data_IF_277033661572
#
_entry.id   IF_277033661572
#
_cell.length_a   1.000
_cell.length_b   1.000
_cell.length_c   1.000
_cell.angle_alpha   90.00
_cell.angle_beta   90.00
_cell.angle_gamma   90.00
#
_symmetry.space_group_name_H-M   'P 1'
#
loop_
_entity.id
_entity.type
_entity.pdbx_description
1 polymer ?
#
# COMPACT_ATOMS: atom_id res chain seq x y z
N UNK A 1 13.88 9.98 1.76
CA UNK A 1 13.19 9.60 2.55
C UNK A 1 13.09 10.71 3.81
N UNK A 2 12.31 10.71 4.59
CA UNK A 2 11.88 11.64 5.38
C UNK A 2 12.09 10.95 7.15
N UNK A 3 13.68 11.88 7.30
CA UNK A 3 14.10 11.53 8.63
C UNK A 3 13.26 12.40 9.57
N UNK A 4 12.87 11.50 10.93
CA UNK A 4 12.16 11.97 11.95
C UNK A 4 12.61 11.81 13.60
N UNK A 5 12.16 13.00 14.16
CA UNK A 5 12.54 12.50 15.60
C UNK A 5 11.56 11.52 16.16
N UNK A 6 12.37 10.68 16.99
CA UNK A 6 11.38 9.59 17.34
C UNK A 6 11.16 9.63 18.86
N UNK A 7 10.00 9.54 19.54
CA UNK A 7 9.57 9.35 20.56
C UNK A 7 9.53 8.34 21.43
N UNK A 8 9.81 7.75 22.31
CA UNK A 8 10.04 6.91 23.23
C UNK A 8 9.40 6.34 23.99
N UNK A 9 8.49 5.38 24.77
CA UNK A 9 7.52 5.07 25.89
C UNK A 9 7.74 4.31 26.17
N UNK A 10 8.15 3.68 27.37
CA UNK A 10 8.16 2.93 28.49
C UNK A 10 6.57 1.74 28.26
N UNK A 11 6.11 0.82 27.57
CA UNK A 11 4.90 0.17 27.08
C UNK A 11 4.08 0.10 28.21
N UNK A 12 4.56 -0.38 29.16
CA UNK A 12 3.74 -0.80 30.28
C UNK A 12 2.85 0.15 31.17
N UNK A 13 3.63 1.23 31.61
CA UNK A 13 3.18 2.26 32.23
C UNK A 13 2.94 3.63 31.24
N UNK A 14 3.05 3.61 30.02
CA UNK A 14 2.87 4.30 29.19
C UNK A 14 3.45 6.37 29.38
N UNK A 15 4.74 5.71 30.03
CA UNK A 15 5.39 6.52 30.50
C UNK A 15 6.50 7.02 29.65
N UNK A 16 6.42 8.83 29.52
CA UNK A 16 7.63 9.29 28.16
C UNK A 16 9.12 8.77 28.41
N UNK A 17 9.76 7.68 27.66
CA UNK A 17 11.38 7.38 28.04
C UNK A 17 11.94 8.31 27.78
N UNK A 18 11.59 9.36 26.63
CA UNK A 18 12.81 10.30 26.01
C UNK A 18 12.53 10.03 24.19
N UNK A 19 13.68 10.48 23.63
CA UNK A 19 13.60 10.49 22.23
C UNK A 19 14.79 9.33 21.60
N UNK A 20 14.62 9.09 21.07
CA UNK A 20 15.74 8.10 20.32
C UNK A 20 16.89 8.37 19.11
N UNK A 21 17.60 8.21 19.83
CA UNK A 21 19.11 8.51 19.46
C UNK A 21 20.66 7.62 19.31
N UNK A 22 21.21 8.18 19.85
CA UNK A 22 22.67 7.06 18.96
C UNK A 22 23.84 7.81 19.54
N UNK A 23 24.73 6.67 20.43
CA UNK A 23 25.89 7.05 21.22
C UNK A 23 26.62 6.00 20.14
N UNK A 24 27.57 6.70 19.30
CA UNK A 24 28.86 5.68 18.63
C UNK A 24 27.97 5.02 17.87
N UNK A 25 27.82 3.53 18.06
CA UNK A 25 27.18 2.78 17.15
C UNK A 25 26.11 1.92 18.33
N UNK A 26 25.81 2.24 19.45
CA UNK A 26 24.49 1.79 20.23
C UNK A 26 23.11 2.79 20.21
N UNK A 27 22.45 2.37 19.83
CA UNK A 27 20.99 2.66 20.41
C UNK A 27 20.60 2.93 21.44
N UNK A 28 20.78 4.51 21.68
CA UNK A 28 20.18 5.04 23.50
C UNK A 28 18.64 5.62 22.97
N UNK A 29 18.31 6.16 24.33
CA UNK A 29 17.61 6.92 24.19
C UNK A 29 17.88 8.42 25.61
N UNK A 30 17.69 9.38 24.56
CA UNK A 30 18.35 11.10 25.49
C UNK A 30 17.07 11.60 25.77
N UNK A 31 17.00 12.40 26.59
CA UNK A 31 15.73 13.22 27.40
C UNK A 31 15.28 14.53 26.58
N UNK A 32 16.68 15.16 25.73
CA UNK A 32 16.35 16.24 25.19
C UNK A 32 16.25 15.71 23.65
N UNK A 33 14.79 16.42 23.03
CA UNK A 33 14.83 16.41 21.91
C UNK A 33 16.09 17.16 20.90
N UNK A 34 16.89 17.91 20.98
CA UNK A 34 17.83 18.60 20.34
C UNK A 34 19.06 17.08 20.43
N UNK A 35 18.97 16.78 21.25
CA UNK A 35 19.98 15.72 20.90
C UNK A 35 19.57 14.06 20.60
N UNK A 36 18.48 14.29 19.99
CA UNK A 36 17.85 12.78 19.52
C UNK A 36 18.22 13.13 17.69
N UNK A 37 18.57 11.92 17.23
CA UNK A 37 18.91 11.22 16.12
C UNK A 37 17.90 11.12 14.84
N UNK A 38 17.40 11.76 13.95
CA UNK A 38 16.95 11.39 12.86
C UNK A 38 16.79 9.90 12.69
N UNK A 39 15.17 9.13 12.53
CA UNK A 39 15.07 8.16 11.96
C UNK A 39 14.09 8.02 10.53
N UNK A 40 14.20 6.59 10.22
CA UNK A 40 13.03 6.44 9.20
C UNK A 40 12.38 4.82 8.87
N UNK A 41 11.55 4.68 8.40
CA UNK A 41 11.22 3.39 8.03
C UNK A 41 12.15 3.28 6.72
N UNK A 42 12.65 1.98 6.90
CA UNK A 42 13.64 1.56 5.29
C UNK A 42 12.66 0.17 4.66
N UNK A 43 12.29 0.16 3.80
CA UNK A 43 12.04 -0.80 3.07
C UNK A 43 12.91 -1.57 2.04
N UNK A 44 13.41 -3.04 2.30
CA UNK A 44 13.62 -3.64 1.02
C UNK A 44 13.53 -5.26 1.17
N UNK A 45 12.74 -4.98 -0.51
CA UNK A 45 12.04 -6.33 -0.45
C UNK A 45 10.62 -6.40 0.48
N UNK A 46 10.69 -7.35 1.01
CA UNK A 46 9.46 -7.66 1.92
C UNK A 46 9.97 -7.53 3.67
N UNK A 47 11.23 -6.89 3.69
CA UNK A 47 11.55 -6.61 5.03
C UNK A 47 11.82 -5.21 5.50
N UNK A 48 11.44 -5.22 6.65
CA UNK A 48 11.33 -3.65 7.43
C UNK A 48 12.60 -3.34 8.46
N UNK A 49 13.19 -2.20 7.94
CA UNK A 49 14.80 -1.63 8.57
C UNK A 49 14.43 -0.53 9.55
N UNK A 50 14.81 -0.08 10.51
CA UNK A 50 15.05 1.07 11.19
C UNK A 50 16.26 1.99 10.29
N UNK A 51 16.37 2.75 10.03
CA UNK A 51 17.42 2.93 9.46
C UNK A 51 17.66 4.99 10.07
N UNK A 52 18.66 4.86 10.82
CA UNK A 52 19.09 6.55 11.12
C UNK A 52 19.91 7.39 10.12
N UNK A 53 20.02 9.28 10.60
CA UNK A 53 20.12 9.56 9.55
C UNK A 53 21.25 9.98 9.54
N UNK A 54 22.34 9.02 8.71
CA UNK A 54 24.25 9.05 8.88
C UNK A 54 24.18 8.54 7.43
N UNK A 55 25.42 9.02 7.31
CA UNK A 55 26.42 8.22 5.71
C UNK A 55 27.85 7.81 6.08
N UNK A 56 27.94 6.79 5.98
CA UNK A 56 27.04 5.89 5.02
C UNK A 56 25.57 5.48 5.87
N UNK A 57 24.74 5.20 5.38
CA UNK A 57 23.35 4.17 6.15
C UNK A 57 23.41 3.43 6.85
N UNK A 58 23.21 3.74 8.22
CA UNK A 58 23.27 2.56 8.96
C UNK A 58 21.64 2.29 9.37
N UNK A 59 21.33 0.53 9.82
CA UNK A 59 20.25 0.08 10.31
C UNK A 59 20.47 -0.57 11.67
N UNK A 60 19.27 -0.70 12.59
CA UNK A 60 18.78 -1.05 13.44
C UNK A 60 19.33 -2.90 13.55
N UNK A 61 20.23 -3.23 14.44
CA UNK A 61 20.06 -4.73 14.76
C UNK A 61 21.04 -4.94 16.02
N UNK A 62 21.19 -6.40 16.33
CA UNK A 62 21.75 -6.71 17.26
C UNK A 62 23.22 -6.67 17.17
N UNK A 63 23.78 -6.61 18.21
CA UNK A 63 25.01 -7.32 18.81
C UNK A 63 25.52 -7.67 19.68
N UNK A 64 26.52 -8.03 20.28
CA UNK A 64 26.82 -8.99 21.25
C UNK A 64 26.20 -8.24 22.71
N UNK A 65 25.93 -9.38 22.93
CA UNK A 65 25.13 -8.58 24.84
C UNK A 65 23.91 -8.23 24.73
N UNK A 66 23.39 -8.72 23.43
CA UNK A 66 22.18 -8.13 22.91
C UNK A 66 21.67 -6.97 23.11
N UNK A 67 22.77 -5.82 22.32
CA UNK A 67 23.23 -4.78 22.68
C UNK A 67 21.91 -4.38 21.36
N UNK A 68 21.49 -3.25 21.20
CA UNK A 68 20.85 -3.00 20.09
C UNK A 68 21.67 -2.11 19.48
N UNK A 69 22.39 -2.04 18.30
CA UNK A 69 23.09 -1.52 17.58
C UNK A 69 22.84 -0.91 16.18
N UNK A 70 23.21 -0.12 15.36
CA UNK A 70 23.18 0.98 13.93
C UNK A 70 24.67 0.31 13.32
N UNK A 71 24.20 -1.31 12.49
CA UNK A 71 25.05 -1.73 11.69
C UNK A 71 24.89 -1.29 10.31
N UNK A 72 25.61 -1.64 9.63
CA UNK A 72 25.83 -1.52 8.02
C UNK A 72 24.81 -2.47 7.32
N UNK A 73 24.69 -2.00 5.95
CA UNK A 73 23.42 -2.51 5.40
C UNK A 73 24.09 -4.22 4.66
N UNK A 74 25.44 -4.39 4.70
CA UNK A 74 26.41 -5.49 4.38
C UNK A 74 27.62 -6.18 5.90
N UNK A 75 27.35 -5.46 6.46
CA UNK A 75 28.13 -5.48 7.75
C UNK A 75 27.22 -6.44 9.02
N UNK A 76 27.98 -6.32 10.40
CA UNK A 76 27.82 -7.04 11.19
C UNK A 76 26.22 -6.15 12.05
N UNK A 77 25.67 -6.84 12.68
CA UNK A 77 24.83 -6.22 13.70
C UNK A 77 23.48 -5.64 12.66
N UNK A 78 22.91 -5.86 11.85
CA UNK A 78 21.79 -5.29 10.95
C UNK A 78 21.05 -6.28 10.76
N UNK A 79 19.33 -6.23 11.95
CA UNK A 79 19.09 -7.05 11.51
C UNK A 79 17.07 -6.65 10.84
N UNK A 80 16.31 -6.94 9.75
CA UNK A 80 15.16 -6.68 9.48
C UNK A 80 14.04 -6.28 11.21
N UNK A 81 13.35 -6.26 10.81
CA UNK A 81 12.52 -5.88 12.09
C UNK A 81 11.25 -6.11 11.78
N UNK A 82 9.92 -6.02 13.03
CA UNK A 82 9.05 -5.73 13.13
C UNK A 82 8.30 -4.34 13.67
N UNK A 83 7.92 -3.70 12.92
CA UNK A 83 7.01 -2.89 14.31
C UNK A 83 5.77 -3.59 14.78
N UNK A 84 5.59 -3.20 15.81
CA UNK A 84 4.36 -3.92 16.06
C UNK A 84 2.56 -3.26 16.21
N UNK A 85 1.77 -3.79 16.69
CA UNK A 85 0.68 -2.69 16.94
C UNK A 85 1.01 -2.27 17.91
N UNK A 86 1.29 -2.65 18.99
CA UNK A 86 2.00 -1.75 20.29
C UNK A 86 2.51 -0.99 20.27
N UNK A 87 3.49 -0.40 18.94
CA UNK A 87 4.41 -0.28 18.47
C UNK A 87 5.89 -0.25 19.12
N UNK A 88 5.82 -1.31 19.92
CA UNK A 88 7.38 -2.10 20.23
C UNK A 88 7.86 -2.30 18.73
N UNK A 89 9.25 -2.43 18.90
CA UNK A 89 10.26 -3.11 17.77
C UNK A 89 10.50 -4.37 18.05
N UNK A 90 10.56 -5.60 17.56
CA UNK A 90 10.56 -7.13 17.74
C UNK A 90 12.00 -7.30 16.32
N UNK A 91 12.89 -8.34 16.77
CA UNK A 91 13.94 -8.56 15.62
C UNK A 91 12.76 -9.70 14.67
N UNK A 92 12.88 -9.56 13.60
CA UNK A 92 11.96 -10.63 12.51
C UNK A 92 12.16 -11.83 12.85
N UNK A 93 13.50 -12.29 13.42
CA UNK A 93 14.11 -13.65 13.24
C UNK A 93 13.35 -13.99 14.15
N UNK A 94 13.15 -12.94 14.82
CA UNK A 94 12.76 -13.70 16.48
C UNK A 94 11.47 -12.93 16.93
N UNK A 95 10.24 -12.89 16.49
CA UNK A 95 9.35 -11.89 17.43
C UNK A 95 8.64 -11.85 18.31
N UNK A 96 9.28 -12.57 19.42
CA UNK A 96 9.42 -12.63 21.03
C UNK A 96 10.08 -11.44 21.52
N UNK A 97 11.12 -11.47 20.61
CA UNK A 97 12.64 -10.31 21.09
C UNK A 97 12.61 -9.13 20.48
N UNK A 98 12.34 -8.43 21.87
CA UNK A 98 11.66 -6.95 21.51
C UNK A 98 13.10 -6.20 22.33
N UNK A 99 12.71 -4.38 21.40
CA UNK A 99 13.97 -3.43 22.31
C UNK A 99 12.93 -3.21 23.87
N UNK A 100 14.13 -3.07 24.35
CA UNK A 100 13.91 -2.55 25.89
C UNK A 100 14.63 -1.37 26.51
N UNK A 101 13.65 -0.80 27.62
CA UNK A 101 15.16 0.29 28.05
C UNK A 101 15.26 -0.08 29.23
N UNK A 102 16.50 -0.97 29.60
CA UNK A 102 15.96 -1.28 31.52
C UNK A 102 16.21 0.46 32.50
N UNK A 103 15.43 -0.10 33.30
CA UNK A 103 15.67 1.30 34.26
C UNK A 103 16.70 2.11 34.94
N UNK A 104 16.93 3.10 34.58
CA UNK A 104 18.18 3.84 35.05
C UNK A 104 19.31 3.64 33.86
N UNK A 105 19.29 3.02 32.33
CA UNK A 105 20.45 2.97 31.62
C UNK A 105 19.47 3.95 29.82
N UNK A 106 20.49 4.38 29.27
CA UNK A 106 19.87 5.42 28.46
C UNK A 106 20.31 4.17 27.18
N UNK A 107 21.16 2.45 27.21
CA UNK A 107 21.35 2.19 26.10
C UNK A 107 20.24 1.33 25.98
N UNK A 108 19.64 0.63 24.46
CA UNK A 108 18.49 0.49 24.26
C UNK A 108 18.90 -1.22 24.03
N UNK A 109 18.49 -2.24 24.79
CA UNK A 109 18.33 -4.13 24.04
C UNK A 109 17.61 -4.61 23.82
N UNK A 110 18.03 -5.81 23.03
CA UNK A 110 16.84 -6.55 22.64
C UNK A 110 16.64 -7.49 23.96
N UNK A 111 15.35 -7.89 24.51
CA UNK A 111 14.66 -8.62 25.62
C UNK A 111 15.45 -10.48 25.12
N UNK A 112 15.01 -11.01 25.62
CA UNK A 112 14.95 -12.39 25.17
C UNK A 112 13.71 -13.32 25.05
N UNK A 113 13.03 -12.72 25.33
CA UNK A 113 11.64 -13.18 24.70
C UNK A 113 10.42 -11.63 25.19
N UNK A 114 9.06 -11.91 25.25
CA UNK A 114 7.89 -11.26 25.19
C UNK A 114 8.19 -10.40 26.67
N UNK A 115 8.20 -11.81 27.82
CA UNK A 115 7.58 -11.16 28.97
C UNK A 115 8.52 -9.99 29.65
N UNK A 116 9.45 -9.47 29.14
CA UNK A 116 10.43 -8.09 29.77
C UNK A 116 9.11 -7.50 29.87
N UNK A 117 9.61 -6.40 31.43
CA UNK A 117 7.99 -5.51 31.54
C UNK A 117 8.83 -4.26 30.65
N UNK A 118 9.85 -3.42 30.59
CA UNK A 118 10.95 -2.49 30.01
C UNK A 118 10.56 -2.34 29.04
N UNK A 119 9.66 -2.42 27.85
CA UNK A 119 9.58 -3.08 26.88
C UNK A 119 9.38 -1.20 26.10
N UNK A 120 10.53 -0.76 24.91
CA UNK A 120 10.56 0.60 24.36
C UNK A 120 9.41 0.36 23.45
N UNK A 121 8.65 1.29 23.66
CA UNK A 121 7.64 1.63 22.05
C UNK A 121 8.22 2.57 21.96
N UNK A 122 8.42 2.73 20.38
CA UNK A 122 8.88 3.93 19.61
C UNK A 122 7.54 4.87 18.56
N UNK A 123 7.18 6.03 18.90
CA UNK A 123 6.33 6.44 18.30
C UNK A 123 6.97 7.11 16.33
N UNK A 124 7.65 6.35 15.64
CA UNK A 124 7.75 6.91 14.38
C UNK A 124 6.87 6.49 13.41
N UNK A 125 5.22 6.40 13.90
CA UNK A 125 3.99 5.70 12.83
C UNK A 125 4.51 4.69 11.67
N UNK A 126 3.89 3.19 11.85
CA UNK A 126 3.81 2.27 11.13
C UNK A 126 3.09 3.11 9.78
N UNK A 127 3.88 2.37 8.76
CA UNK A 127 3.36 2.74 7.05
C UNK A 127 2.17 1.85 7.78
N UNK A 128 2.66 0.85 8.44
CA UNK A 128 1.27 -0.50 8.09
C UNK A 128 -0.27 -0.21 8.78
N UNK A 129 0.11 0.58 10.04
CA UNK A 129 -1.12 1.24 10.99
C UNK A 129 -1.27 2.77 11.02
N UNK A 130 -1.26 3.24 10.07
CA UNK A 130 -0.94 4.79 10.38
C UNK A 130 -1.95 5.44 10.19
N UNK A 131 -3.31 4.83 9.80
CA UNK A 131 -4.65 5.26 10.33
C UNK A 131 -4.99 5.34 11.96
N UNK A 132 -4.90 4.46 12.56
CA UNK A 132 -4.60 4.80 13.94
C UNK A 132 -4.23 5.65 14.97
N UNK A 133 -3.04 6.59 14.56
CA UNK A 133 -3.46 7.93 14.87
C UNK A 133 -3.93 9.12 14.29
N UNK A 134 -5.07 8.78 13.64
CA UNK A 134 -6.15 9.63 12.40
C UNK A 134 -7.41 9.23 13.86
N UNK A 135 -7.80 10.34 14.26
CA UNK A 135 -9.49 10.37 15.08
C UNK A 135 -10.45 9.94 14.32
N UNK A 136 -11.12 8.77 15.02
CA UNK A 136 -12.09 7.70 14.29
C UNK A 136 -12.98 9.04 13.80
N UNK A 137 -13.47 10.54 14.28
CA UNK A 137 -14.79 10.86 14.29
C UNK A 137 -13.93 12.02 12.83
N UNK A 138 -12.99 11.65 11.99
CA UNK A 138 -12.82 12.20 10.78
C UNK A 138 -13.37 11.70 9.55
N UNK A 139 -14.01 12.44 9.00
CA UNK A 139 -15.10 11.79 7.82
C UNK A 139 -13.77 10.73 6.73
N UNK A 140 -13.55 9.67 6.16
CA UNK A 140 -12.97 9.08 4.93
C UNK A 140 -12.41 9.88 3.77
N UNK A 141 -13.39 10.58 3.56
CA UNK A 141 -13.02 11.87 2.85
C UNK A 141 -12.65 13.00 2.79
N UNK A 142 -11.92 13.30 4.00
CA UNK A 142 -11.18 13.92 4.98
C UNK A 142 -9.96 13.67 4.73
N UNK A 143 -9.83 12.52 4.45
CA UNK A 143 -7.94 11.83 4.94
C UNK A 143 -7.26 11.24 3.48
N UNK A 144 -6.41 11.99 3.64
CA UNK A 144 -5.23 11.72 2.21
C UNK A 144 -4.75 10.29 1.87
N UNK A 145 -5.49 9.84 1.23
CA UNK A 145 -4.90 8.24 0.96
C UNK A 145 -3.93 8.47 -0.25
N UNK A 146 -2.94 7.44 0.16
CA UNK A 146 -2.22 7.34 -0.84
C UNK A 146 -2.72 5.61 -1.34
N UNK A 147 -2.33 6.22 -3.08
CA UNK A 147 -3.55 5.28 -3.92
C UNK A 147 -2.44 4.26 -4.89
N UNK A 148 -2.84 3.09 -5.44
CA UNK A 148 -1.82 2.76 -6.55
C UNK A 148 -2.66 2.55 -7.95
N UNK A 149 -2.27 3.25 -9.20
CA UNK A 149 -3.20 2.71 -10.29
C UNK A 149 -3.09 1.40 -10.96
N UNK A 150 -3.72 0.66 -10.69
CA UNK A 150 -4.24 -0.79 -11.46
C UNK A 150 -3.31 -1.66 -10.40
N UNK A 151 -3.62 -1.61 -9.19
CA UNK A 151 -2.75 -2.05 -8.05
C UNK A 151 -2.01 -3.57 -8.49
N UNK A 152 -3.01 -4.33 -9.21
CA UNK A 152 -3.06 -5.84 -9.08
C UNK A 152 -2.23 -6.17 -10.00
N UNK A 153 -1.58 -5.12 -11.01
CA UNK A 153 -0.95 -5.81 -12.44
C UNK A 153 0.49 -5.50 -11.73
N UNK A 154 0.51 -6.76 -11.25
CA UNK A 154 2.06 -7.23 -11.16
C UNK A 154 2.64 -7.95 -11.55
N UNK A 155 3.73 -8.00 -12.06
CA UNK A 155 4.65 -8.70 -12.93
C UNK A 155 5.72 -9.21 -11.92
N UNK A 156 6.23 -10.24 -11.27
CA UNK A 156 6.80 -10.63 -10.32
C UNK A 156 8.56 -11.04 -11.43
N UNK A 157 8.61 -11.27 -12.53
CA UNK A 157 9.38 -11.52 -13.38
C UNK A 157 10.03 -11.28 -14.60
N UNK A 158 8.80 -10.63 -14.94
CA UNK A 158 9.16 -9.59 -16.69
C UNK A 158 8.56 -8.39 -16.23
N UNK A 159 9.31 -7.16 -17.23
CA UNK A 159 8.42 -6.15 -16.96
C UNK A 159 7.94 -6.04 -18.14
N UNK A 160 6.45 -6.15 -18.45
CA UNK A 160 5.77 -6.03 -19.53
C UNK A 160 5.19 -4.46 -19.37
N UNK A 161 4.79 -4.09 -21.08
CA UNK A 161 4.09 -3.04 -21.17
C UNK A 161 2.74 -3.06 -20.36
N UNK A 162 1.96 -4.00 -19.76
CA UNK A 162 0.85 -4.26 -18.95
C UNK A 162 1.08 -4.15 -17.26
N UNK A 163 2.56 -4.46 -16.83
CA UNK A 163 2.58 -3.76 -15.60
C UNK A 163 2.78 -2.88 -15.13
N UNK A 164 2.11 -2.40 -13.84
CA UNK A 164 2.33 -1.10 -13.22
C UNK A 164 3.28 -1.20 -11.83
N UNK A 165 3.34 -2.73 -11.23
CA UNK A 165 3.49 -2.60 -10.11
C UNK A 165 4.55 -3.83 -9.75
N UNK A 166 5.92 -4.03 -8.99
CA UNK A 166 6.29 -5.24 -8.66
C UNK A 166 6.42 -5.85 -7.38
N UNK A 167 5.27 -4.92 -6.38
CA UNK A 167 4.74 -5.35 -4.95
C UNK A 167 4.04 -6.30 -5.37
N UNK A 168 3.53 -6.82 -4.22
CA UNK A 168 2.25 -7.67 -3.98
C UNK A 168 1.35 -6.87 -3.33
N UNK A 169 -0.25 -6.93 -3.49
CA UNK A 169 -1.34 -6.17 -2.84
C UNK A 169 -0.77 -6.39 -0.95
N UNK A 170 -0.49 -6.82 -0.65
CA UNK A 170 0.15 -7.17 1.03
C UNK A 170 1.34 -6.17 0.85
N UNK A 171 1.84 -5.93 0.23
CA UNK A 171 3.16 -5.02 0.36
C UNK A 171 3.14 -4.07 -0.14
N UNK A 172 2.08 -3.21 -0.66
CA UNK A 172 1.37 -2.01 -1.19
C UNK A 172 0.59 -1.67 -0.10
N UNK A 173 -0.02 -2.29 0.74
CA UNK A 173 -0.86 -2.02 1.96
C UNK A 173 0.17 -2.06 2.85
N UNK A 174 1.19 -2.66 3.47
CA UNK A 174 1.76 -2.47 3.88
C UNK A 174 3.28 -1.21 4.19
N UNK A 175 3.24 -0.73 3.13
CA UNK A 175 3.60 0.66 2.45
C UNK A 175 3.07 1.44 2.82
N UNK A 176 1.62 1.46 3.43
CA UNK A 176 0.90 2.42 3.50
C UNK A 176 -0.25 2.67 2.63
N UNK A 177 -0.44 1.99 1.41
CA UNK A 177 -1.40 2.19 0.28
C UNK A 177 -2.59 1.88 1.20
N UNK A 178 -3.28 2.69 1.14
CA UNK A 178 -5.24 2.39 1.33
C UNK A 178 -6.04 2.64 0.13
N UNK A 179 -5.58 3.29 -0.63
CA UNK A 179 -6.63 3.30 -2.05
C UNK A 179 -6.11 2.46 -3.28
N UNK A 180 -6.44 1.25 -3.55
CA UNK A 180 -6.46 0.33 -4.88
C UNK A 180 -7.19 0.33 -6.21
N UNK A 181 -6.92 0.52 -7.15
CA UNK A 181 -7.62 0.33 -8.63
C UNK A 181 -7.36 -0.62 -9.29
N UNK A 182 -8.51 -1.28 -8.71
CA UNK A 182 -8.82 -3.02 -8.66
C UNK A 182 -9.63 -3.13 -10.80
N UNK A 183 -9.13 -3.71 -11.07
CA UNK A 183 -9.39 -3.88 -12.71
C UNK A 183 -9.53 -5.28 -12.67
N UNK A 184 -10.85 -5.89 -13.23
CA UNK A 184 -11.35 -7.07 -13.45
C UNK A 184 -11.33 -7.74 -14.68
N UNK A 185 -10.95 -8.72 -15.42
CA UNK A 185 -11.64 -9.43 -16.19
C UNK A 185 -12.73 -10.84 -16.10
N UNK A 186 -13.45 -10.70 -16.69
CA UNK A 186 -14.15 -11.60 -16.93
C UNK A 186 -13.82 -12.77 -17.54
N UNK A 187 -14.07 -14.42 -16.92
CA UNK A 187 -13.53 -15.59 -17.15
C UNK A 187 -14.86 -16.39 -17.35
N UNK A 188 -15.45 -16.92 -18.29
CA UNK A 188 -16.18 -17.94 -18.43
C UNK A 188 -15.78 -18.98 -18.28
N UNK A 189 -16.64 -20.58 -18.05
CA UNK A 189 -16.39 -22.02 -17.87
C UNK A 189 -16.39 -22.08 -19.88
N UNK A 190 -15.84 -22.82 -20.11
CA UNK A 190 -16.16 -22.92 -21.57
C UNK A 190 -16.94 -24.62 -22.01
N UNK A 191 -16.41 -25.48 -20.87
CA UNK A 191 -16.99 -26.35 -20.42
C UNK A 191 -18.34 -26.97 -20.09
N UNK A 192 -19.22 -25.63 -19.42
CA UNK A 192 -20.09 -26.21 -18.23
C UNK A 192 -21.36 -25.05 -18.30
N UNK A 193 -22.04 -25.27 -17.24
CA UNK A 193 -23.08 -24.16 -17.05
C UNK A 193 -22.48 -22.26 -16.77
N UNK A 194 -23.07 -21.91 -17.50
CA UNK A 194 -21.89 -20.64 -17.23
C UNK A 194 -21.84 -20.42 -15.94
N UNK A 195 -20.48 -19.89 -15.62
CA UNK A 195 -20.10 -19.32 -14.65
C UNK A 195 -19.06 -18.40 -14.53
N UNK A 196 -19.30 -17.37 -14.13
CA UNK A 196 -18.04 -16.25 -14.11
C UNK A 196 -17.72 -16.14 -12.90
N UNK A 197 -15.87 -16.43 -13.57
CA UNK A 197 -15.29 -16.15 -12.57
C UNK A 197 -14.31 -14.66 -12.84
N UNK A 198 -13.38 -14.04 -11.68
CA UNK A 198 -13.29 -12.74 -12.01
C UNK A 198 -11.13 -12.74 -11.71
N UNK A 199 -10.64 -12.62 -12.91
CA UNK A 199 -9.17 -12.20 -12.55
C UNK A 199 -8.75 -10.89 -12.63
N UNK A 200 -7.89 -10.50 -12.15
CA UNK A 200 -7.02 -8.96 -12.22
C UNK A 200 -6.46 -8.63 -13.47
N UNK A 201 -6.49 -7.55 -14.16
CA UNK A 201 -5.93 -7.82 -15.24
C UNK A 201 -5.73 -5.64 -15.73
N UNK A 202 -5.08 -5.98 -16.77
CA UNK A 202 -4.38 -4.29 -17.11
C UNK A 202 -5.22 -4.36 -18.71
N UNK A 203 -6.41 -3.68 -18.64
CA UNK A 203 -6.80 -3.57 -20.14
C UNK A 203 -7.34 -4.43 -20.87
N UNK A 204 -8.16 -4.38 -21.56
CA UNK A 204 -8.51 -5.55 -23.03
C UNK A 204 -7.45 -5.43 -24.07
N UNK A 205 -6.69 -6.79 -24.50
CA UNK A 205 -5.89 -6.48 -25.29
C UNK A 205 -6.10 -8.06 -26.51
N UNK A 206 -7.31 -7.85 -26.72
CA UNK A 206 -7.84 -8.54 -27.63
C UNK A 206 -7.65 -9.60 -28.62
N UNK A 207 -6.36 -10.47 -27.60
CA UNK A 207 -5.89 -11.59 -28.76
C UNK A 207 -5.57 -13.05 -27.75
N UNK A 208 -6.36 -13.03 -26.55
CA UNK A 208 -6.34 -14.69 -25.82
C UNK A 208 -4.89 -14.62 -25.29
N UNK A 209 -4.02 -13.42 -25.19
CA UNK A 209 -2.77 -13.20 -24.40
C UNK A 209 -3.33 -13.12 -22.75
N UNK A 210 -2.54 -14.20 -22.28
CA UNK A 210 -3.05 -14.19 -20.93
C UNK A 210 -1.70 -13.12 -19.99
N UNK A 211 -0.92 -12.26 -20.79
CA UNK A 211 0.02 -11.38 -20.63
C UNK A 211 -0.36 -10.20 -19.44
N UNK A 212 -1.79 -9.65 -19.86
CA UNK A 212 -2.19 -8.67 -19.14
C UNK A 212 -3.24 -9.23 -18.06
N UNK A 213 -3.15 -10.10 -17.88
CA UNK A 213 -4.32 -11.13 -16.63
C UNK A 213 -3.14 -11.59 -15.45
N UNK A 214 -3.48 -11.31 -14.00
CA UNK A 214 -2.58 -11.39 -13.00
C UNK A 214 -3.64 -12.34 -11.72
N UNK A 215 -3.66 -12.13 -10.87
CA UNK A 215 -4.26 -12.85 -9.70
C UNK A 215 -5.46 -13.15 -9.82
N UNK A 216 -6.06 -13.97 -9.19
CA UNK A 216 -7.84 -14.29 -8.68
C UNK A 216 -8.21 -12.84 -8.03
N UNK A 217 -8.93 -12.24 -8.31
CA UNK A 217 -10.15 -11.60 -7.49
C UNK A 217 -10.26 -11.99 -5.99
N UNK A 218 -10.25 -13.18 -6.01
CA UNK A 218 -10.00 -14.22 -4.37
C UNK A 218 -9.13 -14.09 -4.30
N UNK A 219 -8.42 -14.13 -4.26
CA UNK A 219 -6.55 -14.18 -4.04
C UNK A 219 -6.29 -12.26 -3.70
N UNK A 220 -7.04 -11.71 -4.23
CA UNK A 220 -6.66 -10.35 -3.83
C UNK A 220 -7.28 -9.91 -2.78
N UNK A 221 -8.34 -9.73 -2.25
CA UNK A 221 -9.28 -10.36 -1.31
C UNK A 221 -8.96 -10.43 -0.25
N UNK A 222 -8.49 -11.76 0.02
CA UNK A 222 -7.72 -12.49 0.94
C UNK A 222 -6.72 -11.73 1.45
N UNK A 223 -5.27 -11.53 0.68
CA UNK A 223 -4.72 -10.63 1.01
C UNK A 223 -5.39 -9.45 1.37
N UNK A 224 -6.23 -8.58 1.29
CA UNK A 224 -6.92 -7.37 2.13
C UNK A 224 -7.20 -7.96 3.31
N UNK A 225 -8.45 -9.12 3.63
CA UNK A 225 -8.84 -9.45 4.89
C UNK A 225 -7.45 -9.82 5.66
N UNK A 226 -6.43 -10.37 5.30
CA UNK A 226 -5.40 -10.87 5.87
C UNK A 226 -4.86 -9.51 6.87
N UNK A 227 -4.56 -8.63 5.66
CA UNK A 227 -4.67 -7.20 6.25
C UNK A 227 -5.09 -6.27 6.94
N UNK A 228 -6.51 -6.26 6.72
CA UNK A 228 -7.47 -6.08 8.11
C UNK A 228 -7.21 -6.73 9.18
N UNK A 229 -7.23 -7.55 9.57
CA UNK A 229 -7.01 -8.53 10.46
C UNK A 229 -6.28 -8.45 11.08
N UNK A 230 -4.75 -7.89 10.91
CA UNK A 230 -3.34 -7.38 11.32
C UNK A 230 -3.66 -6.81 11.75
N UNK A 231 -4.04 -5.77 11.21
CA UNK A 231 -4.36 -3.81 11.29
C UNK A 231 -5.68 -3.33 11.47
N UNK A 232 -6.37 -3.74 12.51
CA UNK A 232 -7.66 -3.49 12.54
C UNK A 232 -7.91 -1.84 12.69
N UNK A 233 -6.84 -1.36 13.28
CA UNK A 233 -7.18 0.36 12.75
C UNK A 233 -7.48 0.55 10.99
N UNK A 234 -7.27 -0.06 10.74
CA UNK A 234 -6.63 0.63 8.91
C UNK A 234 -8.13 0.20 8.28
N UNK A 235 -8.54 0.90 7.16
CA UNK A 235 -9.07 0.34 6.23
C UNK A 235 -8.85 0.87 4.64
N UNK A 236 -9.62 0.01 3.86
CA UNK A 236 -9.10 -0.32 2.23
C UNK A 236 -10.31 0.34 1.48
N UNK A 237 -9.66 1.65 1.06
CA UNK A 237 -10.95 2.17 -0.52
C UNK A 237 -10.46 1.37 -1.40
N UNK A 238 -11.36 0.60 -2.09
CA UNK A 238 -10.98 -0.06 -3.25
C UNK A 238 -12.23 0.24 -4.87
N UNK A 239 -11.31 1.00 -6.09
CA UNK A 239 -11.86 1.39 -7.09
C UNK A 239 -12.01 0.13 -7.72
N UNK A 240 -13.21 -0.26 -7.80
CA UNK A 240 -13.62 -1.87 -8.51
C UNK A 240 -14.15 -1.34 -10.59
N UNK A 241 -13.16 -1.75 -11.09
CA UNK A 241 -13.73 -1.62 -12.61
C UNK A 241 -13.92 -2.95 -13.14
N UNK A 242 -14.87 -3.35 -14.03
CA UNK A 242 -14.79 -4.14 -15.31
C UNK A 242 -13.59 -3.52 -16.64
N UNK A 243 -12.57 -3.77 -16.83
CA UNK A 243 -11.86 -3.64 -17.94
C UNK A 243 -12.05 -4.22 -18.84
N UNK A 244 -11.85 -5.75 -19.09
CA UNK A 244 -12.23 -6.65 -19.52
C UNK A 244 -13.28 -7.32 -19.44
N UNK A 245 -14.00 -7.77 -20.32
CA UNK A 245 -15.07 -7.97 -20.33
C UNK A 245 -15.11 -9.52 -21.38
N UNK A 246 -13.98 -9.43 -21.73
CA UNK A 246 -13.57 -10.88 -22.63
C UNK A 246 -15.02 -11.31 -23.76
N UNK A 247 -15.52 -10.50 -24.74
CA UNK A 247 -16.32 -11.00 -25.48
C UNK A 247 -17.83 -11.39 -24.42
N UNK A 248 -18.20 -11.21 -23.72
CA UNK A 248 -18.95 -11.40 -23.24
C UNK A 248 -20.58 -10.76 -23.11
N UNK A 249 -21.44 -11.63 -24.01
CA UNK A 249 -22.37 -10.93 -24.56
C UNK A 249 -22.77 -9.94 -23.29
N UNK A 250 -23.44 -8.53 -24.06
CA UNK A 250 -24.25 -7.67 -23.06
C UNK A 250 -25.67 -8.20 -22.41
N UNK A 251 -26.38 -9.19 -22.43
CA UNK A 251 -27.14 -9.98 -22.43
C UNK A 251 -26.87 -10.72 -21.23
N UNK A 252 -25.18 -11.73 -20.88
CA UNK A 252 -24.82 -11.94 -19.69
C UNK A 252 -24.80 -10.94 -18.65
N UNK A 253 -24.42 -9.77 -18.44
CA UNK A 253 -23.96 -8.69 -17.52
C UNK A 253 -24.95 -8.88 -16.23
N UNK A 254 -26.07 -9.05 -16.52
CA UNK A 254 -26.75 -9.11 -15.41
C UNK A 254 -26.57 -10.54 -14.17
N UNK A 255 -25.77 -11.32 -15.18
CA UNK A 255 -25.42 -12.75 -14.69
C UNK A 255 -24.05 -12.61 -13.98
N UNK A 256 -23.28 -11.62 -14.53
CA UNK A 256 -22.15 -11.48 -14.08
C UNK A 256 -22.05 -10.64 -12.85
N UNK A 257 -22.73 -9.60 -12.86
CA UNK A 257 -23.10 -8.70 -12.17
C UNK A 257 -23.13 -9.75 -10.35
N UNK A 258 -24.62 -10.45 -10.85
CA UNK A 258 -24.98 -11.49 -9.89
C UNK A 258 -23.93 -12.29 -9.16
N UNK A 259 -22.99 -12.94 -10.19
CA UNK A 259 -22.15 -13.19 -9.38
C UNK A 259 -20.52 -12.74 -8.78
N UNK A 260 -20.61 -11.68 -9.34
CA UNK A 260 -19.55 -10.63 -8.57
C UNK A 260 -20.25 -10.00 -7.33
N UNK A 261 -21.14 -10.01 -6.94
CA UNK A 261 -22.21 -9.34 -5.58
C UNK A 261 -22.18 -10.82 -4.86
N UNK A 262 -22.05 -12.15 -5.40
CA UNK A 262 -21.97 -12.97 -4.39
C UNK A 262 -20.18 -13.29 -4.35
N UNK A 263 -19.29 -13.01 -4.94
CA UNK A 263 -17.91 -12.87 -4.44
C UNK A 263 -17.78 -11.86 -3.34
N UNK A 264 -18.24 -11.01 -3.88
CA UNK A 264 -18.23 -9.42 -2.53
C UNK A 264 -19.02 -9.78 -1.20
N UNK A 265 -20.37 -10.74 -1.46
CA UNK A 265 -20.93 -10.78 -0.36
C UNK A 265 -20.35 -11.56 1.20
N UNK A 266 -18.89 -12.00 1.02
CA UNK A 266 -18.89 -13.09 1.48
C UNK A 266 -17.60 -12.24 2.28
N UNK A 267 -17.50 -10.36 1.67
CA UNK A 267 -16.15 -9.83 2.25
C UNK A 267 -16.49 -8.68 3.52
N UNK A 268 -15.19 -8.03 4.07
CA UNK A 268 -15.67 -7.07 4.90
C UNK A 268 -16.40 -5.81 3.89
N UNK A 269 -16.92 -5.83 3.15
CA UNK A 269 -17.30 -4.84 2.56
C UNK A 269 -18.81 -4.07 3.53
N UNK A 270 -17.90 -1.91 3.22
CA UNK A 270 -18.91 -1.58 4.14
C UNK A 270 -20.44 -1.43 3.30
N UNK A 271 -21.43 -1.38 4.61
CA UNK A 271 -23.04 -0.66 3.49
C UNK A 271 -22.72 0.10 2.65
N UNK A 272 -23.46 0.03 1.51
CA UNK A 272 -23.76 0.80 0.56
C UNK A 272 -23.68 2.64 0.69
N UNK A 273 -23.14 3.11 -0.19
CA UNK A 273 -23.03 4.57 -0.21
C UNK A 273 -23.79 5.16 0.30
N UNK A 274 -23.70 5.53 1.58
CA UNK A 274 -24.30 6.57 2.82
C UNK A 274 -24.55 7.59 1.80
N UNK A 275 -25.61 8.42 1.93
CA UNK A 275 -25.90 10.18 1.75
C UNK A 275 -24.89 11.12 2.37
N UNK A 276 -24.27 10.56 3.19
CA UNK A 276 -23.34 11.10 4.12
C UNK A 276 -21.70 10.98 3.54
N UNK A 277 -20.63 11.19 4.01
CA UNK A 277 -19.22 10.32 4.03
C UNK A 277 -19.28 9.91 5.39
N UNK A 278 -18.47 8.97 5.48
CA UNK A 278 -18.35 8.03 6.91
C UNK A 278 -17.21 8.36 7.84
N UNK A 279 -17.74 8.20 9.45
CA UNK A 279 -16.06 8.64 9.75
C UNK A 279 -15.48 7.47 9.73
N UNK A 280 -14.27 7.64 10.07
CA UNK A 280 -12.97 6.38 10.06
C UNK A 280 -13.73 5.29 11.21
N UNK A 281 -14.20 5.51 12.21
CA UNK A 281 -14.71 4.55 12.93
C UNK A 281 -15.08 3.84 12.16
N UNK A 282 -16.32 4.21 11.58
CA UNK A 282 -17.47 2.90 11.07
C UNK A 282 -16.28 1.77 9.64
N UNK A 283 -15.27 2.76 9.40
CA UNK A 283 -14.95 2.32 8.35
C UNK A 283 -13.62 1.11 8.92
N UNK A 284 -13.00 1.27 10.06
CA UNK A 284 -11.39 0.47 10.72
C UNK A 284 -12.41 -0.89 10.32
N UNK A 285 -11.67 -1.82 9.73
CA UNK A 285 -11.37 -3.05 9.34
C UNK A 285 -12.26 -4.10 8.46
N UNK A 286 -12.47 -2.21 7.61
CA UNK A 286 -13.47 -2.78 6.07
C UNK A 286 -13.07 -2.28 5.03
N UNK A 287 -13.42 -3.07 3.89
CA UNK A 287 -12.99 -2.35 2.31
C UNK A 287 -14.25 -1.38 2.16
N UNK A 288 -14.05 -0.07 1.69
CA UNK A 288 -15.05 1.06 1.28
C UNK A 288 -14.94 0.85 -0.38
N UNK A 289 -16.12 0.30 -0.64
CA UNK A 289 -15.94 -0.03 -2.58
C UNK A 289 -16.64 1.10 -3.34
N UNK A 290 -15.21 1.71 -4.00
CA UNK A 290 -15.68 2.63 -5.09
C UNK A 290 -15.53 2.03 -6.13
N UNK A 291 -17.31 2.16 -6.30
CA UNK A 291 -17.84 1.32 -7.56
C UNK A 291 -17.53 2.14 -9.28
N UNK A 292 -17.10 1.63 -9.71
CA UNK A 292 -16.82 1.98 -11.31
C UNK A 292 -17.01 0.95 -12.44
N UNK A 293 -17.77 0.21 -12.00
CA UNK A 293 -18.52 -0.82 -13.22
C UNK A 293 -19.95 0.20 -13.46
N UNK A 294 -19.86 0.72 -14.49
CA UNK A 294 -20.61 1.20 -15.82
C UNK A 294 -21.16 -0.10 -15.67
N UNK A 295 -22.63 -0.06 -16.03
CA UNK A 295 -23.43 -0.90 -16.71
C UNK A 295 -23.54 -0.53 -18.18
N UNK A 296 -23.36 -1.55 -19.26
CA UNK A 296 -23.43 -1.34 -20.34
C UNK A 296 -24.64 -1.10 -21.60
N UNK A 297 -26.24 -0.52 -20.12
CA UNK A 297 -27.54 -0.07 -20.53
C UNK A 297 -27.71 0.46 -19.39
N UNK A 298 -27.50 1.61 -19.16
CA UNK A 298 -28.40 2.46 -18.35
C UNK A 298 -28.57 3.90 -18.37
N UNK A 299 -29.52 4.69 -18.38
CA UNK A 299 -29.66 6.05 -17.92
C UNK A 299 -29.23 6.40 -16.81
N UNK A 300 -28.59 7.26 -16.76
CA UNK A 300 -27.44 7.76 -15.54
C UNK A 300 -28.54 8.01 -14.06
N UNK A 301 -28.02 7.17 -13.19
CA UNK A 301 -28.91 7.40 -11.58
C UNK A 301 -27.06 7.17 -10.93
N UNK A 302 -27.20 8.43 -10.27
CA UNK A 302 -26.15 8.43 -9.00
C UNK A 302 -24.54 7.69 -8.96
N UNK A 303 -24.38 6.98 -10.09
CA UNK A 303 -22.82 7.06 -10.19
C UNK A 303 -22.35 8.53 -10.76
N UNK A 304 -21.30 9.69 -10.42
CA UNK A 304 -20.64 10.65 -10.95
C UNK A 304 -20.00 10.27 -12.01
N UNK A 305 -20.39 10.55 -13.43
CA UNK A 305 -19.39 9.91 -14.34
C UNK A 305 -18.38 10.14 -14.75
N UNK A 306 -17.47 9.57 -14.60
CA UNK A 306 -15.93 9.86 -14.98
C UNK A 306 -15.66 9.79 -16.42
N UNK A 307 -15.91 10.99 -16.60
CA UNK A 307 -15.80 11.78 -18.71
C UNK A 307 -14.25 10.93 -18.41
N UNK A 308 -14.62 9.70 -19.93
CA UNK A 308 -13.53 9.10 -20.50
C UNK A 308 -12.63 10.80 -20.88
N UNK A 309 -11.02 10.42 -20.82
CA UNK A 309 -10.71 11.53 -21.65
C UNK A 309 -10.79 11.57 -23.52
N UNK A 310 -11.42 12.30 -23.77
CA UNK A 310 -11.25 11.96 -25.34
C UNK A 310 -10.34 11.89 -25.73
N UNK A 311 -9.94 11.14 -26.99
CA UNK A 311 -8.57 10.54 -27.57
C UNK A 311 -8.12 12.06 -28.08
N UNK A 312 -6.75 12.42 -27.34
CA UNK A 312 -5.98 13.72 -28.00
C UNK A 312 -6.46 13.75 -30.27
N UNK A 313 -6.82 14.84 -29.83
CA UNK A 313 -7.33 15.65 -31.11
C UNK A 313 -6.15 14.98 -31.91
N UNK A 314 -5.68 14.61 -32.95
CA UNK A 314 -4.83 13.58 -34.08
C UNK A 314 -3.56 15.45 -33.97
N UNK A 315 -2.49 14.76 -33.95
CA UNK A 315 -1.94 16.71 -33.82
C UNK A 315 -2.29 17.40 -34.93
N UNK A 316 -2.09 18.45 -34.80
CA UNK A 316 -2.92 19.28 -36.11
C UNK A 316 -1.54 18.65 -37.08
N UNK A 317 -2.31 18.45 -38.57
CA UNK A 317 -1.02 18.32 -39.52
C UNK A 317 0.11 18.84 -39.77
N UNK A 318 1.05 18.14 -39.76
CA UNK A 318 2.52 19.08 -39.78
C UNK A 318 1.65 20.69 -40.91
N UNK A 319 2.05 21.71 -39.96
CA UNK A 319 2.49 22.76 -40.97
C UNK A 319 3.43 22.54 -41.97
N UNK A 320 2.77 22.60 -43.11
CA UNK A 320 3.41 22.69 -44.75
C UNK A 320 4.36 23.75 -44.46
N UNK A 321 5.76 23.67 -44.21
CA UNK A 321 6.81 24.43 -45.21
C UNK A 321 6.33 24.84 -46.23
N UNK A 322 5.92 26.03 -46.59
CA UNK A 322 5.78 26.36 -48.22
C UNK A 322 7.06 26.61 -48.22
N UNK A 323 8.11 25.86 -48.96
CA UNK A 323 9.06 26.31 -50.40
C UNK A 323 8.82 27.16 -50.93
N UNK A 324 9.31 28.20 -50.58
CA UNK A 324 9.61 29.61 -50.76
C UNK A 324 9.92 29.25 -53.16
N UNK A 325 8.87 29.66 -53.55
CA UNK A 325 9.54 29.19 -54.95
C UNK A 325 10.37 30.58 -55.55
N UNK A 326 11.81 30.44 -55.90
CA UNK A 326 12.45 31.44 -56.64
C UNK A 326 11.60 31.69 -57.89
N UNK A 327 11.36 32.73 -58.20
CA UNK A 327 11.06 33.17 -59.58
C UNK A 327 12.09 33.59 -60.44
N UNK A 328 12.82 32.95 -61.52
CA UNK A 328 13.36 33.35 -62.31
C UNK A 328 12.70 33.81 -64.04
N UNK A 329 13.64 34.97 -63.72
CA UNK A 329 12.53 36.39 -64.97
C UNK A 329 12.38 35.54 -66.42
N UNK A 330 11.96 36.07 -67.37
CA UNK A 330 11.88 34.96 -68.77
C UNK A 330 12.96 35.37 -69.61
N UNK A 331 13.12 34.93 -70.51
CA UNK A 331 14.52 35.22 -71.61
C UNK A 331 13.51 36.16 -72.80
N UNK A 332 13.69 37.55 -73.17
CA UNK A 332 13.51 38.17 -73.85
C UNK A 332 13.76 40.04 -73.64
#
# INVERSE_FOLDING_TARGET
>A
MTYRIVKCYDRLSGAFAGYLSTHGNNVTVVSDEKDATPFNWYHYGSDLYLTKNSSPARYLGEAGGKRADWGLWAGDYCAPVIYNADSSVSLASAPGRRLRLPSGDDRVFWSDDDTATDILQIDLGHPRAWLANVPGTTLIGDINLPGTHDSAAIDKKKVTPYSCHYRTITQQLEAGVRLLDVRLMIKTNPSGPPAYTFMTCHGNVGLGHEAHVYQTFHSLLVECRDFLAAYPSEFIAMSLKIDDQNAVPDADMPAVLTALDAVLANELIAPSWPTAMLPLATMRGKIYLLDRIVPACSTPTASRRWRRRSPRRSPPTAMAFRSASTTTPPAS
#
